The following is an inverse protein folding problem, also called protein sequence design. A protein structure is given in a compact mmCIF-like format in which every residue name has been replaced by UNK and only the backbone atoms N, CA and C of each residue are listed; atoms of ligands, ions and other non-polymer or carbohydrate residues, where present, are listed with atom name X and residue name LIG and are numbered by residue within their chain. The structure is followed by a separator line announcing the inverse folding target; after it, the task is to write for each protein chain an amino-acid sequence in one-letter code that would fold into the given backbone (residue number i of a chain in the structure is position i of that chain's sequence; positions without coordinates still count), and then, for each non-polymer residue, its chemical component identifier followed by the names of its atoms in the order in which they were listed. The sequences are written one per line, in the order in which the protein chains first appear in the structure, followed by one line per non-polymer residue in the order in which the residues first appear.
data_IF_859919263654
#
_entry.id   IF_859919263654
#
_cell.length_a   1.000
_cell.length_b   1.000
_cell.length_c   1.000
_cell.angle_alpha   90.00
_cell.angle_beta   90.00
_cell.angle_gamma   90.00
#
_symmetry.space_group_name_H-M   'P 1'
#
loop_
_entity.id
_entity.type
_entity.pdbx_description
1 polymer ?
#
# COMPACT_ATOMS: atom_id res chain seq x y z
N UNK A 1 2.98 51.75 32.13
CA UNK A 1 1.53 51.63 31.47
C UNK A 1 1.66 51.53 30.28
N UNK A 2 2.50 52.34 29.31
CA UNK A 2 2.36 52.25 27.73
C UNK A 2 2.73 50.97 26.79
N UNK A 3 3.80 50.26 27.58
CA UNK A 3 4.25 48.66 27.43
C UNK A 3 2.67 47.83 27.63
N UNK A 4 2.13 47.98 28.68
CA UNK A 4 0.81 46.96 28.67
C UNK A 4 0.16 47.30 27.56
N UNK A 5 -0.20 48.48 26.93
CA UNK A 5 -1.57 48.86 26.40
C UNK A 5 -0.94 48.50 24.78
N UNK A 6 0.17 48.51 24.69
CA UNK A 6 0.59 47.85 23.05
C UNK A 6 0.95 46.57 22.49
N UNK A 7 0.56 45.64 24.07
CA UNK A 7 0.86 44.27 24.13
C UNK A 7 -0.94 44.09 23.96
N UNK A 8 -1.75 44.48 24.68
CA UNK A 8 -3.32 44.04 24.48
C UNK A 8 -3.41 44.87 23.03
N UNK A 9 -3.28 45.48 22.48
CA UNK A 9 -3.56 45.62 20.86
C UNK A 9 -2.68 44.79 19.87
N UNK A 10 -1.80 44.41 20.42
CA UNK A 10 -0.99 43.33 19.55
C UNK A 10 -1.98 42.27 19.84
N UNK A 11 -2.28 41.53 20.74
CA UNK A 11 -2.88 40.56 21.02
C UNK A 11 -4.38 40.48 20.55
N UNK A 12 -4.70 41.60 20.30
CA UNK A 12 -6.03 41.65 19.53
C UNK A 12 -6.10 41.96 18.13
N UNK A 13 -5.20 42.07 17.66
CA UNK A 13 -5.07 42.61 16.08
C UNK A 13 -4.71 40.70 15.68
N UNK A 14 -3.89 40.13 16.52
CA UNK A 14 -3.82 38.73 16.18
C UNK A 14 -5.13 37.70 16.51
N UNK A 15 -5.63 38.28 17.17
CA UNK A 15 -6.97 37.29 17.44
C UNK A 15 -7.92 37.68 16.56
N UNK A 16 -7.88 38.85 15.83
CA UNK A 16 -8.87 39.49 14.87
C UNK A 16 -8.06 38.53 13.21
N UNK A 17 -6.97 38.21 12.99
CA UNK A 17 -6.59 38.13 11.67
C UNK A 17 -6.62 36.35 12.03
N UNK A 18 -6.61 35.72 13.08
CA UNK A 18 -6.94 34.33 13.44
C UNK A 18 -8.23 33.50 13.20
N UNK A 19 -8.85 34.71 13.75
CA UNK A 19 -10.60 34.75 13.14
C UNK A 19 -10.89 35.02 11.90
N UNK A 20 -10.36 35.69 11.23
CA UNK A 20 -10.59 35.98 9.70
C UNK A 20 -10.19 34.28 8.70
N UNK A 21 -8.93 34.29 9.20
CA UNK A 21 -8.76 32.95 8.91
C UNK A 21 -9.41 31.57 9.07
N UNK A 22 -10.10 31.69 10.15
CA UNK A 22 -11.11 30.66 10.36
C UNK A 22 -12.17 30.46 9.51
N UNK A 23 -12.90 31.70 9.63
CA UNK A 23 -13.83 32.26 8.61
C UNK A 23 -13.90 32.13 7.08
N UNK A 24 -12.55 32.50 6.61
CA UNK A 24 -12.34 32.30 5.04
C UNK A 24 -12.35 30.56 4.94
N UNK A 25 -11.42 30.01 5.93
CA UNK A 25 -11.52 28.43 5.64
C UNK A 25 -12.83 27.59 5.20
N UNK A 26 -13.87 28.17 6.77
CA UNK A 26 -15.25 27.65 6.37
C UNK A 26 -15.80 28.22 5.34
N UNK A 27 -15.89 29.39 4.68
CA UNK A 27 -16.08 29.85 3.57
C UNK A 27 -15.83 29.17 2.30
N UNK A 28 -14.46 28.67 2.25
CA UNK A 28 -13.72 28.05 0.91
C UNK A 28 -14.25 27.02 0.92
N UNK A 29 -14.51 25.90 2.42
CA UNK A 29 -14.61 24.65 2.36
C UNK A 29 -16.50 24.42 1.78
N UNK A 30 -16.74 25.57 2.16
CA UNK A 30 -18.37 25.42 2.06
C UNK A 30 -18.55 25.82 0.07
N UNK A 31 -17.85 26.48 -0.39
CA UNK A 31 -17.92 26.81 -1.54
C UNK A 31 -17.12 25.57 -2.92
N UNK A 32 -16.37 24.89 -1.96
CA UNK A 32 -15.57 23.74 -2.50
C UNK A 32 -16.65 23.04 -2.68
N UNK A 33 -17.45 22.46 -1.39
CA UNK A 33 -18.51 21.53 -1.16
C UNK A 33 -19.59 22.09 -2.18
N UNK A 34 -20.16 23.27 -2.20
CA UNK A 34 -21.45 23.46 -3.54
C UNK A 34 -20.98 23.23 -4.34
N UNK A 35 -19.81 23.22 -4.99
CA UNK A 35 -18.99 23.27 -6.59
C UNK A 35 -19.33 21.78 -6.49
N UNK A 36 -18.39 20.94 -5.96
CA UNK A 36 -18.65 19.43 -5.79
C UNK A 36 -20.06 18.89 -5.97
N UNK A 37 -20.71 19.23 -4.89
CA UNK A 37 -22.17 19.02 -4.83
C UNK A 37 -22.93 19.60 -6.64
N UNK A 38 -22.77 20.50 -7.59
CA UNK A 38 -23.90 20.97 -8.38
C UNK A 38 -23.07 20.18 -9.37
N UNK A 39 -21.35 19.94 -9.50
CA UNK A 39 -20.81 19.05 -10.37
C UNK A 39 -21.52 17.06 -10.56
N UNK A 40 -21.69 16.92 -8.66
CA UNK A 40 -22.33 15.60 -8.44
C UNK A 40 -23.38 15.61 -9.56
N UNK A 41 -24.41 16.46 -9.11
CA UNK A 41 -25.89 16.80 -9.70
C UNK A 41 -25.70 16.34 -11.03
N UNK A 42 -25.09 17.15 -11.69
CA UNK A 42 -24.68 17.41 -13.25
C UNK A 42 -24.59 15.74 -13.80
N UNK A 43 -23.20 15.18 -12.71
CA UNK A 43 -23.14 13.78 -13.46
C UNK A 43 -24.28 12.36 -13.36
N UNK A 44 -25.04 12.97 -11.79
CA UNK A 44 -26.34 11.94 -11.87
C UNK A 44 -27.38 12.06 -13.04
N UNK A 45 -27.52 13.70 -13.50
CA UNK A 45 -28.85 13.80 -14.68
C UNK A 45 -27.53 13.11 -16.03
N UNK A 46 -26.63 13.39 -16.31
CA UNK A 46 -25.91 13.04 -17.70
C UNK A 46 -25.83 11.13 -17.51
N UNK A 47 -25.95 10.82 -15.87
CA UNK A 47 -25.75 9.62 -16.02
C UNK A 47 -27.02 8.48 -16.13
N UNK A 48 -28.27 9.05 -15.59
CA UNK A 48 -29.81 8.85 -15.86
C UNK A 48 -30.00 9.28 -17.57
N UNK A 49 -29.55 10.20 -17.93
CA UNK A 49 -29.78 10.19 -19.23
C UNK A 49 -29.00 9.24 -20.04
N UNK A 50 -27.72 8.96 -19.92
CA UNK A 50 -27.23 8.01 -20.67
C UNK A 50 -27.75 6.71 -20.48
N UNK A 51 -28.06 6.49 -19.09
CA UNK A 51 -28.88 5.08 -19.25
C UNK A 51 -30.36 4.76 -19.72
N UNK A 52 -31.01 6.17 -19.73
CA UNK A 52 -31.97 5.87 -21.03
C UNK A 52 -31.81 5.91 -22.17
N UNK A 53 -30.52 6.45 -22.85
CA UNK A 53 -30.12 6.17 -24.05
C UNK A 53 -30.00 4.32 -24.35
N UNK A 54 -29.33 4.22 -23.23
CA UNK A 54 -28.89 2.44 -23.18
C UNK A 54 -29.75 1.55 -22.87
N UNK A 55 -31.12 1.85 -22.62
CA UNK A 55 -32.28 1.13 -22.46
C UNK A 55 -33.08 1.21 -23.88
N UNK A 56 -32.81 2.65 -24.78
CA UNK A 56 -33.63 2.57 -25.87
C UNK A 56 -32.72 1.87 -27.33
N UNK A 57 -31.88 1.28 -27.06
CA UNK A 57 -30.62 0.96 -27.76
C UNK A 57 -30.94 -0.76 -28.18
N UNK A 58 -30.99 -0.82 -29.59
CA UNK A 58 -31.83 -2.04 -29.68
C UNK A 58 -30.82 -2.97 -29.62
N UNK A 59 -31.32 -4.47 -28.80
CA UNK A 59 -30.86 -5.43 -28.28
C UNK A 59 -29.30 -5.73 -28.98
N UNK A 60 -29.77 -6.26 -29.80
CA UNK A 60 -28.44 -6.94 -31.22
C UNK A 60 -27.04 -6.04 -31.21
N UNK A 61 -27.63 -4.42 -31.31
CA UNK A 61 -26.86 -3.14 -31.32
C UNK A 61 -25.87 -3.20 -30.06
N UNK A 62 -26.74 -3.06 -29.01
CA UNK A 62 -26.10 -3.32 -27.58
C UNK A 62 -25.12 -4.19 -27.17
N UNK A 63 -25.91 -5.79 -27.61
CA UNK A 63 -24.68 -6.58 -27.52
C UNK A 63 -23.83 -6.43 -28.41
N UNK A 64 -23.59 -6.20 -29.94
CA UNK A 64 -22.40 -5.84 -30.48
C UNK A 64 -21.31 -4.92 -29.71
N UNK A 65 -21.72 -3.53 -29.51
CA UNK A 65 -20.93 -2.39 -28.44
C UNK A 65 -20.40 -3.46 -27.27
N UNK A 66 -20.79 -3.87 -26.81
CA UNK A 66 -20.38 -4.83 -25.53
C UNK A 66 -19.64 -5.57 -25.78
N UNK A 67 -19.65 -6.81 -26.60
CA UNK A 67 -18.79 -7.38 -27.33
C UNK A 67 -17.52 -6.54 -27.92
N UNK A 68 -17.34 -5.55 -28.40
CA UNK A 68 -16.57 -4.55 -29.22
C UNK A 68 -15.63 -4.31 -27.92
N UNK A 69 -16.34 -3.61 -26.82
CA UNK A 69 -15.84 -2.89 -25.66
C UNK A 69 -15.19 -3.77 -24.56
N UNK A 70 -15.65 -4.92 -24.66
CA UNK A 70 -15.19 -6.05 -24.44
C UNK A 70 -13.59 -6.84 -24.72
N UNK A 71 -13.36 -7.02 -26.04
CA UNK A 71 -12.61 -7.35 -27.00
C UNK A 71 -11.48 -6.24 -26.77
N UNK A 72 -12.03 -4.90 -26.37
CA UNK A 72 -10.70 -3.86 -26.60
C UNK A 72 -10.47 -4.35 -25.18
N UNK A 73 -10.98 -3.72 -24.19
CA UNK A 73 -10.82 -4.56 -22.65
C UNK A 73 -9.40 -5.39 -22.51
N UNK A 74 -10.28 -6.88 -23.30
CA UNK A 74 -9.15 -8.07 -23.01
C UNK A 74 -7.56 -7.85 -24.12
N UNK A 75 -8.15 -7.36 -25.11
CA UNK A 75 -6.52 -6.76 -25.95
C UNK A 75 -5.49 -5.39 -25.17
N UNK A 76 -6.19 -4.96 -24.32
CA UNK A 76 -5.86 -4.21 -23.19
C UNK A 76 -4.84 -4.68 -22.13
N UNK A 77 -5.37 -5.43 -21.99
CA UNK A 77 -5.05 -6.30 -20.63
C UNK A 77 -3.92 -7.65 -20.88
N UNK A 78 -4.22 -7.62 -21.85
CA UNK A 78 -3.26 -9.29 -22.81
C UNK A 78 -1.59 -8.01 -23.06
N UNK A 79 -1.95 -6.63 -23.58
CA UNK A 79 -0.67 -5.90 -23.63
C UNK A 79 -0.13 -5.48 -22.29
N UNK A 80 -0.68 -5.64 -21.49
CA UNK A 80 -0.38 -5.04 -20.06
C UNK A 80 0.59 -6.17 -19.16
N UNK A 81 -0.04 -7.50 -19.56
CA UNK A 81 0.30 -8.71 -19.17
C UNK A 81 1.48 -9.20 -19.85
N UNK A 82 1.77 -8.42 -21.39
CA UNK A 82 3.00 -8.61 -21.76
C UNK A 82 4.12 -7.46 -21.62
N UNK A 83 3.68 -6.63 -21.04
CA UNK A 83 4.81 -5.50 -20.72
C UNK A 83 4.91 -5.85 -19.49
N UNK A 84 4.45 -6.41 -18.44
CA UNK A 84 5.42 -6.96 -17.42
C UNK A 84 5.90 -8.02 -17.74
N UNK A 85 5.55 -9.03 -18.18
CA UNK A 85 6.72 -10.26 -19.03
C UNK A 85 7.81 -9.77 -19.15
N UNK A 86 8.16 -8.28 -20.51
CA UNK A 86 8.82 -8.16 -20.82
C UNK A 86 9.70 -7.44 -19.75
N UNK A 87 9.16 -6.29 -18.99
CA UNK A 87 10.10 -5.79 -17.88
C UNK A 87 10.27 -7.13 -16.99
N UNK A 88 9.49 -8.04 -16.10
CA UNK A 88 10.27 -8.91 -15.89
C UNK A 88 11.37 -9.76 -16.39
N UNK A 89 11.34 -9.71 -17.82
CA UNK A 89 12.73 -10.35 -18.71
C UNK A 89 14.08 -9.69 -18.34
N UNK A 90 13.82 -8.18 -18.20
CA UNK A 90 15.12 -7.38 -18.27
C UNK A 90 15.85 -7.14 -16.74
N UNK A 91 14.43 -7.61 -16.09
CA UNK A 91 15.02 -7.36 -14.58
C UNK A 91 15.65 -8.75 -14.70
N UNK A 92 15.89 -9.91 -14.99
CA UNK A 92 16.44 -11.07 -14.94
C UNK A 92 17.79 -10.89 -15.97
N UNK A 93 17.83 -9.84 -16.58
CA UNK A 93 18.89 -9.56 -17.01
C UNK A 93 20.18 -8.54 -15.84
N UNK A 94 19.32 -8.51 -15.02
CA UNK A 94 20.04 -7.29 -14.01
C UNK A 94 19.95 -8.46 -12.43
N UNK A 95 20.25 -10.06 -12.74
CA UNK A 95 20.08 -10.91 -11.74
C UNK A 95 21.59 -10.28 -11.18
N UNK A 96 22.64 -10.09 -11.50
CA UNK A 96 23.86 -10.31 -11.23
C UNK A 96 24.05 -8.78 -10.38
N UNK A 97 23.52 -7.93 -10.28
CA UNK A 97 23.70 -6.51 -9.65
C UNK A 97 23.30 -6.86 -8.43
N UNK A 98 24.52 -6.68 -7.59
CA UNK A 98 24.62 -6.97 -6.40
C UNK A 98 24.61 -5.20 -5.86
N UNK A 99 24.15 -5.46 -4.36
CA UNK A 99 24.08 -3.87 -3.76
C UNK A 99 23.59 -4.34 -2.12
N UNK A 100 23.07 -3.04 -1.04
CA UNK A 100 22.78 -3.56 -0.16
C UNK A 100 22.01 -2.19 0.21
N UNK A 101 20.71 -3.47 1.36
CA UNK A 101 19.89 -2.46 1.76
C UNK A 101 20.34 -1.91 3.19
N UNK A 102 19.76 -0.69 3.08
CA UNK A 102 20.09 0.06 4.70
C UNK A 102 18.77 0.71 4.85
N UNK A 103 18.74 0.94 6.66
CA UNK A 103 17.74 1.45 6.89
C UNK A 103 17.75 2.96 6.39
N UNK A 104 16.66 3.42 6.06
CA UNK A 104 16.40 4.67 5.97
C UNK A 104 16.43 5.62 6.55
N UNK A 105 16.20 5.80 8.00
CA UNK A 105 16.14 6.38 9.18
C UNK A 105 17.55 6.88 9.48
N UNK A 106 18.23 5.87 9.42
CA UNK A 106 19.76 5.44 10.08
C UNK A 106 21.09 5.35 9.33
N UNK A 107 20.93 5.26 7.71
CA UNK A 107 21.43 4.50 6.99
C UNK A 107 22.37 3.35 7.53
N UNK A 108 22.07 2.82 8.20
CA UNK A 108 22.84 1.61 8.81
C UNK A 108 22.21 0.40 7.53
N UNK A 109 23.60 -0.22 7.39
CA UNK A 109 23.54 -1.78 6.48
C UNK A 109 22.42 -3.16 6.54
N UNK A 110 21.97 -3.37 6.64
CA UNK A 110 20.81 -4.29 6.86
C UNK A 110 21.25 -5.16 6.25
N UNK A 111 21.61 -5.88 5.17
CA UNK A 111 21.83 -6.80 4.42
C UNK A 111 21.86 -6.43 2.74
N UNK A 112 22.03 -7.28 2.04
CA UNK A 112 22.59 -7.53 0.53
C UNK A 112 20.59 -7.48 0.21
N UNK A 113 20.96 -7.16 -1.23
CA UNK A 113 19.96 -7.17 -2.11
C UNK A 113 19.26 -8.34 -2.66
N UNK A 114 20.48 -9.27 -2.65
CA UNK A 114 20.45 -10.94 -2.96
C UNK A 114 19.80 -11.70 -1.98
N UNK A 115 19.34 -10.99 -0.67
CA UNK A 115 18.67 -11.86 0.41
C UNK A 115 17.05 -11.61 0.40
N UNK A 116 17.02 -10.75 -0.75
CA UNK A 116 15.51 -10.28 -0.85
C UNK A 116 14.38 -12.11 -1.99
N UNK A 117 13.38 -12.14 -1.31
CA UNK A 117 12.79 -12.87 -2.03
C UNK A 117 10.99 -12.23 -1.94
N UNK A 118 10.60 -12.38 -3.10
CA UNK A 118 9.10 -12.14 -3.47
C UNK A 118 8.07 -13.05 -3.33
N UNK A 119 7.01 -12.52 -3.06
CA UNK A 119 5.89 -13.49 -3.04
C UNK A 119 4.66 -12.62 -3.26
N UNK A 120 3.84 -13.06 -4.32
CA UNK A 120 2.55 -11.66 -5.12
C UNK A 120 3.65 -10.37 -4.47
N UNK A 121 2.56 -9.67 -3.80
CA UNK A 121 3.54 -8.41 -3.49
C UNK A 121 4.39 -8.05 -2.53
N UNK A 122 4.52 -9.33 -1.74
CA UNK A 122 4.94 -9.09 -0.05
C UNK A 122 7.14 -9.38 -0.75
N UNK A 123 7.54 -8.94 0.10
CA UNK A 123 8.88 -8.74 -0.30
C UNK A 123 9.92 -9.19 1.15
N UNK A 124 10.63 -10.02 1.08
CA UNK A 124 10.75 -10.68 2.60
C UNK A 124 12.14 -11.36 2.44
N UNK A 125 13.11 -11.17 3.73
CA UNK A 125 14.31 -11.46 4.00
C UNK A 125 13.95 -13.22 5.05
N UNK A 126 15.31 -13.77 4.71
CA UNK A 126 15.34 -15.20 5.16
C UNK A 126 16.11 -15.12 6.02
N UNK A 127 18.04 -14.29 5.46
CA UNK A 127 18.71 -14.59 5.86
C UNK A 127 18.93 -13.67 7.84
N UNK A 128 19.65 -14.93 8.55
CA UNK A 128 19.74 -14.64 9.65
C UNK A 128 20.97 -14.00 9.92
N UNK A 129 21.95 -13.34 9.30
CA UNK A 129 22.65 -12.26 9.54
C UNK A 129 22.00 -10.93 9.15
N UNK A 130 20.77 -10.33 8.69
CA UNK A 130 19.96 -9.59 9.11
C UNK A 130 19.47 -9.19 10.02
N UNK A 131 18.71 -10.90 10.73
CA UNK A 131 18.43 -10.84 12.31
C UNK A 131 19.39 -10.75 13.25
N UNK A 132 20.76 -10.62 12.86
CA UNK A 132 21.53 -9.91 13.95
C UNK A 132 21.68 -8.72 14.00
N UNK A 133 21.54 -8.10 12.87
CA UNK A 133 21.19 -6.41 12.59
C UNK A 133 20.12 -5.86 13.20
N UNK A 134 18.65 -6.33 13.63
CA UNK A 134 17.86 -6.34 13.49
C UNK A 134 16.37 -6.87 15.26
N UNK A 135 15.89 -6.03 15.55
CA UNK A 135 15.67 -6.02 16.68
C UNK A 135 14.05 -6.48 16.55
N UNK A 136 13.49 -7.68 16.56
CA UNK A 136 11.84 -8.01 16.88
C UNK A 136 11.50 -7.94 18.09
N UNK A 137 10.73 -6.60 18.04
CA UNK A 137 9.56 -6.69 19.18
C UNK A 137 7.88 -7.32 19.16
N UNK A 138 7.90 -8.07 20.07
CA UNK A 138 6.66 -8.77 20.14
C UNK A 138 5.31 -7.45 19.83
N UNK A 139 4.79 -7.10 18.91
CA UNK A 139 3.54 -6.41 18.96
C UNK A 139 2.77 -7.41 19.48
N UNK A 140 1.66 -6.72 20.30
CA UNK A 140 0.46 -6.76 21.18
C UNK A 140 -0.49 -6.98 20.17
N UNK A 141 -0.21 -7.99 19.00
CA UNK A 141 -1.53 -7.68 17.59
C UNK A 141 -2.12 -9.11 17.98
N UNK A 142 -2.62 -10.00 18.59
CA UNK A 142 -3.76 -10.65 18.43
C UNK A 142 -5.24 -9.94 18.75
N UNK A 143 -5.37 -9.44 19.53
CA UNK A 143 -6.54 -8.63 19.54
C UNK A 143 -6.74 -7.49 18.48
N UNK A 144 -6.03 -6.58 18.15
CA UNK A 144 -6.43 -5.44 17.03
C UNK A 144 -6.87 -6.21 15.52
N UNK A 145 -6.73 -7.27 14.60
CA UNK A 145 -6.56 -8.26 13.72
C UNK A 145 -8.33 -8.43 14.00
N UNK A 146 -8.32 -9.61 15.28
CA UNK A 146 -9.78 -9.68 15.64
C UNK A 146 -10.84 -8.81 15.93
N UNK A 147 -10.63 -7.60 16.40
CA UNK A 147 -11.31 -6.60 16.01
C UNK A 147 -11.90 -5.95 15.28
N UNK A 148 -10.94 -6.01 14.11
CA UNK A 148 -11.06 -5.40 12.78
C UNK A 148 -11.87 -6.78 11.76
N UNK A 149 -11.87 -8.23 12.33
CA UNK A 149 -12.79 -9.31 11.85
C UNK A 149 -13.83 -9.34 12.62
N UNK A 150 -13.50 -9.09 13.92
CA UNK A 150 -15.30 -9.16 14.67
C UNK A 150 -16.44 -7.53 14.14
N UNK A 151 -15.70 -6.44 13.95
CA UNK A 151 -16.68 -5.18 13.47
C UNK A 151 -17.05 -5.37 12.05
N UNK A 152 -16.57 -6.06 11.44
CA UNK A 152 -16.90 -6.26 9.65
C UNK A 152 -18.09 -7.01 9.90
N UNK A 153 -18.36 -8.19 11.05
CA UNK A 153 -19.18 -9.04 10.91
C UNK A 153 -20.77 -8.55 11.63
N UNK A 154 -20.32 -7.59 12.95
CA UNK A 154 -21.71 -7.34 13.53
C UNK A 154 -22.57 -6.27 12.52
N UNK A 155 -22.07 -5.99 11.25
CA UNK A 155 -23.10 -5.17 10.52
C UNK A 155 -23.99 -5.83 9.43
N UNK A 156 -24.19 -7.31 9.90
CA UNK A 156 -24.72 -8.22 8.83
C UNK A 156 -25.14 -9.44 9.88
N UNK A 157 -26.31 -9.31 10.44
CA UNK A 157 -27.37 -10.37 11.42
C UNK A 157 -26.55 -11.66 11.27
N UNK A 158 -26.63 -11.88 12.41
CA UNK A 158 -26.83 -13.49 12.92
C UNK A 158 -26.48 -14.54 11.75
N UNK A 159 -25.32 -14.45 10.98
CA UNK A 159 -24.71 -16.01 10.80
C UNK A 159 -23.26 -16.12 11.43
N UNK A 160 -23.51 -17.94 11.72
CA UNK A 160 -22.79 -18.58 13.10
C UNK A 160 -21.05 -18.58 11.99
N UNK A 161 -20.13 -18.44 12.85
CA UNK A 161 -18.73 -18.42 12.03
C UNK A 161 -18.38 -19.62 11.13
N UNK A 162 -19.06 -20.76 11.59
CA UNK A 162 -19.24 -22.30 11.06
C UNK A 162 -19.14 -22.26 9.91
N UNK A 163 -20.83 -21.23 9.48
CA UNK A 163 -21.28 -21.17 8.38
C UNK A 163 -20.35 -20.99 7.14
N UNK A 164 -19.36 -20.14 7.38
CA UNK A 164 -18.12 -19.57 6.14
C UNK A 164 -17.14 -20.08 5.93
N UNK A 165 -16.81 -21.74 6.58
CA UNK A 165 -15.57 -22.27 6.31
C UNK A 165 -15.71 -23.25 4.96
N UNK A 166 -17.33 -23.34 4.80
CA UNK A 166 -17.59 -24.37 3.76
C UNK A 166 -17.08 -23.47 2.54
N UNK A 167 -17.53 -22.64 2.15
CA UNK A 167 -17.80 -21.93 1.20
C UNK A 167 -17.04 -20.90 0.09
N UNK A 168 -15.67 -21.07 1.02
CA UNK A 168 -14.32 -19.99 0.18
C UNK A 168 -13.21 -20.72 0.64
N UNK A 169 -12.67 -21.60 -0.54
CA UNK A 169 -11.65 -21.61 -0.87
C UNK A 169 -10.45 -20.19 -0.79
N UNK A 170 -11.30 -19.25 -0.96
CA UNK A 170 -10.79 -18.08 -1.22
C UNK A 170 -10.92 -17.09 0.08
N UNK A 171 -10.89 -17.58 1.05
CA UNK A 171 -10.63 -16.48 2.33
C UNK A 171 -9.09 -16.57 2.50
N UNK A 172 -8.45 -15.60 1.52
CA UNK A 172 -7.32 -14.76 1.87
C UNK A 172 -6.34 -15.85 2.35
N UNK A 173 -5.26 -15.99 1.45
CA UNK A 173 -3.84 -16.64 1.23
C UNK A 173 -2.68 -15.44 1.94
N UNK A 174 -3.56 -14.79 2.65
CA UNK A 174 -2.68 -14.26 4.07
C UNK A 174 -2.36 -14.15 5.48
N UNK A 175 -3.20 -16.07 5.32
CA UNK A 175 -3.05 -16.75 6.56
C UNK A 175 -1.51 -17.50 6.45
N UNK A 176 -0.84 -17.59 5.91
CA UNK A 176 0.10 -18.31 5.91
C UNK A 176 1.14 -18.42 6.75
N UNK A 177 1.29 -16.72 6.82
CA UNK A 177 2.38 -15.91 7.63
C UNK A 177 1.76 -15.17 8.93
N UNK A 178 1.57 -15.72 9.77
CA UNK A 178 0.84 -14.61 10.99
C UNK A 178 1.63 -13.79 11.50
N UNK A 179 1.76 -12.41 11.17
CA UNK A 179 2.69 -11.01 11.94
C UNK A 179 2.63 -11.37 13.05
N UNK A 180 3.61 -12.31 13.78
CA UNK A 180 4.27 -12.16 15.29
C UNK A 180 4.84 -11.00 15.51
N UNK A 181 5.22 -10.10 14.93
CA UNK A 181 6.30 -8.90 15.62
C UNK A 181 6.37 -7.56 14.57
N UNK A 182 6.85 -6.80 15.04
CA UNK A 182 7.66 -5.49 14.59
C UNK A 182 9.05 -5.53 14.66
N UNK A 183 9.55 -5.53 12.99
CA UNK A 183 11.01 -6.26 12.60
C UNK A 183 11.93 -4.24 12.97
N UNK A 184 12.43 -4.27 13.93
CA UNK A 184 12.99 -2.49 14.03
C UNK A 184 14.33 -3.14 13.57
N UNK A 185 15.21 -1.73 13.17
CA UNK A 185 16.44 -1.31 13.09
C UNK A 185 17.20 -0.90 14.44
N UNK A 186 18.38 -1.16 14.79
CA UNK A 186 19.35 -0.81 15.86
C UNK A 186 19.05 0.30 16.64
N UNK A 187 18.44 1.24 15.63
CA UNK A 187 17.95 2.74 15.80
C UNK A 187 16.66 2.72 16.33
N UNK A 188 15.72 1.94 16.47
CA UNK A 188 15.01 2.29 16.94
C UNK A 188 13.58 1.83 15.92
N UNK A 189 13.98 2.34 14.58
CA UNK A 189 13.05 2.60 13.66
C UNK A 189 12.17 1.04 12.95
N UNK A 190 11.34 0.96 12.39
CA UNK A 190 10.26 0.32 11.89
C UNK A 190 10.81 -0.26 10.21
N UNK A 191 11.25 -1.38 9.96
CA UNK A 191 11.59 -1.63 8.63
C UNK A 191 10.62 -2.80 8.04
N UNK A 192 10.18 -3.78 8.94
CA UNK A 192 8.56 -4.19 8.34
C UNK A 192 8.36 -4.87 9.53
N UNK A 193 7.28 -6.19 9.40
CA UNK A 193 6.68 -7.26 10.68
C UNK A 193 7.40 -8.81 9.76
N UNK A 194 8.04 -8.97 11.08
CA UNK A 194 8.10 -10.40 10.91
C UNK A 194 6.84 -11.63 11.53
N UNK A 195 7.34 -12.69 10.56
CA UNK A 195 6.11 -13.61 10.04
C UNK A 195 6.89 -14.67 10.05
N UNK A 196 6.42 -15.83 10.67
CA UNK A 196 6.81 -17.25 10.07
C UNK A 196 6.22 -17.81 9.35
N UNK A 197 6.92 -18.23 8.38
CA UNK A 197 5.90 -19.45 7.72
C UNK A 197 5.43 -20.44 7.93
N UNK A 198 3.98 -20.95 8.29
CA UNK A 198 3.60 -21.93 8.60
C UNK A 198 3.91 -23.49 8.09
N UNK A 199 3.76 -23.19 6.32
CA UNK A 199 3.73 -23.94 5.80
C UNK A 199 5.13 -24.97 5.48
N UNK A 200 6.25 -23.71 5.02
CA UNK A 200 7.67 -24.12 4.98
C UNK A 200 8.44 -23.71 6.24
N UNK A 201 8.76 -24.50 7.05
CA UNK A 201 9.17 -24.15 8.59
C UNK A 201 10.94 -24.79 8.46
N UNK A 202 11.23 -24.96 7.02
CA UNK A 202 12.53 -24.98 6.58
C UNK A 202 12.74 -23.33 6.25
N UNK A 203 11.87 -22.46 6.10
CA UNK A 203 12.32 -21.23 5.40
C UNK A 203 12.44 -20.31 6.63
N UNK A 204 12.10 -20.73 7.92
CA UNK A 204 12.28 -20.55 9.03
C UNK A 204 12.05 -18.96 9.45
N UNK A 205 12.69 -17.92 10.19
CA UNK A 205 12.38 -16.88 10.57
C UNK A 205 12.73 -15.88 9.15
N UNK A 206 11.22 -15.30 8.84
CA UNK A 206 11.19 -13.96 7.73
C UNK A 206 10.79 -12.54 8.51
N UNK A 207 10.99 -11.75 7.64
CA UNK A 207 10.61 -10.17 7.53
C UNK A 207 10.39 -9.45 6.57
N UNK A 208 9.00 -9.81 6.55
CA UNK A 208 8.36 -8.78 5.32
C UNK A 208 8.75 -7.50 5.22
N UNK A 209 9.60 -6.80 4.85
CA UNK A 209 10.18 -5.53 4.34
C UNK A 209 9.61 -4.46 4.13
N UNK A 210 9.09 -3.53 4.41
CA UNK A 210 7.90 -2.38 4.33
C UNK A 210 9.10 -1.45 3.43
N UNK A 211 8.47 -1.28 1.97
CA UNK A 211 9.44 -0.41 1.00
C UNK A 211 10.01 0.86 1.24
N UNK A 212 9.06 1.45 2.34
CA UNK A 212 9.19 2.77 2.36
C UNK A 212 9.83 3.32 3.37
N UNK A 213 10.60 2.12 4.25
CA UNK A 213 11.20 2.36 5.50
C UNK A 213 12.59 1.58 5.19
N UNK A 214 13.38 1.76 4.40
CA UNK A 214 14.71 1.44 3.31
C UNK A 214 14.60 2.06 2.09
N UNK A 215 16.18 1.92 2.25
CA UNK A 215 16.93 2.53 0.92
C UNK A 215 17.97 1.35 0.25
N UNK A 216 18.18 1.78 -0.84
CA UNK A 216 19.17 1.09 -1.59
C UNK A 216 20.37 1.83 -2.07
N UNK A 217 21.32 0.86 -1.98
CA UNK A 217 22.84 1.34 -2.18
C UNK A 217 23.37 0.08 -3.65
N UNK A 218 23.82 0.34 -4.48
CA UNK A 218 25.06 -0.63 -5.87
C UNK A 218 26.34 -0.46 -4.49
N UNK A 219 27.02 -1.64 -4.68
CA UNK A 219 28.40 -2.04 -3.89
C UNK A 219 29.35 -1.39 -4.67
N UNK A 220 29.11 -0.62 -5.94
CA UNK A 220 30.04 0.52 -6.77
C UNK A 220 29.71 1.83 -6.30
N UNK A 221 28.25 2.00 -5.92
CA UNK A 221 28.04 3.38 -5.87
C UNK A 221 27.90 3.83 -4.07
N UNK A 222 28.16 5.25 -4.20
CA UNK A 222 28.01 6.28 -2.52
C UNK A 222 26.63 6.46 -2.90
N UNK A 223 25.98 6.67 -3.83
CA UNK A 223 24.16 6.86 -3.55
C UNK A 223 23.75 6.48 -3.67
N UNK A 224 22.27 6.87 -2.80
CA UNK A 224 21.79 6.21 -2.35
C UNK A 224 20.09 6.32 -3.24
N UNK A 225 18.88 5.13 -3.67
CA UNK A 225 18.38 5.28 -4.03
C UNK A 225 17.13 4.83 -3.28
N UNK A 226 15.70 5.43 -3.37
CA UNK A 226 14.25 5.15 -2.98
C UNK A 226 13.45 4.07 -3.86
N UNK A 227 13.16 3.23 -3.33
CA UNK A 227 11.67 2.51 -4.00
C UNK A 227 10.56 2.96 -3.67
N UNK A 228 9.70 3.68 -4.34
CA UNK A 228 8.37 4.48 -3.83
C UNK A 228 7.50 3.24 -3.35
N UNK A 229 7.43 2.06 -3.82
CA UNK A 229 6.69 1.00 -4.08
C UNK A 229 7.17 -0.05 -4.51
N UNK A 230 7.00 -1.62 -3.58
CA UNK A 230 7.69 -2.63 -4.35
C UNK A 230 7.50 -2.90 -6.00
N UNK A 231 6.10 -3.02 -5.99
CA UNK A 231 5.58 -3.10 -7.82
C UNK A 231 6.70 -1.63 -8.78
N UNK A 232 7.16 -0.85 -8.02
CA UNK A 232 8.50 -0.26 -9.42
C UNK A 232 9.42 -0.09 -8.99
N UNK A 233 10.44 -1.48 -8.29
CA UNK A 233 11.23 -2.16 -8.79
C UNK A 233 12.00 -2.32 -10.14
N UNK A 234 12.79 -1.94 -10.84
CA UNK A 234 13.21 -1.80 -12.09
C UNK A 234 14.62 -2.01 -11.66
N UNK A 235 15.03 -1.88 -10.52
CA UNK A 235 16.98 -1.63 -10.73
C UNK A 235 17.73 -3.15 -10.60
N UNK A 236 16.62 -4.03 -10.30
CA UNK A 236 17.87 -5.54 -9.67
C UNK A 236 16.38 -6.72 -9.93
N UNK A 237 16.76 -8.08 -9.99
CA UNK A 237 16.03 -9.16 -10.12
C UNK A 237 15.46 -9.05 -8.44
N UNK A 238 14.20 -9.53 -8.36
CA UNK A 238 14.14 -10.33 -6.76
C UNK A 238 13.30 -11.65 -7.25
N UNK A 239 14.26 -12.80 -7.09
CA UNK A 239 13.75 -14.28 -7.19
C UNK A 239 12.44 -14.29 -6.40
N UNK A 240 11.10 -15.32 -6.72
CA UNK A 240 10.82 -15.69 -5.87
C UNK A 240 10.66 -16.35 -4.55
N UNK A 241 10.14 -16.27 -3.78
CA UNK A 241 10.39 -17.29 -2.54
C UNK A 241 10.58 -19.08 -2.60
N UNK A 242 9.61 -19.25 -3.63
CA UNK A 242 9.26 -20.55 -4.16
C UNK A 242 10.15 -21.18 -5.19
N UNK A 243 11.46 -20.18 -5.54
CA UNK A 243 12.70 -20.83 -5.60
C UNK A 243 14.10 -21.09 -5.00
N UNK A 244 13.54 -20.89 -3.99
CA UNK A 244 14.62 -21.05 -2.39
C UNK A 244 13.87 -22.75 -2.22
#
# INVERSE_FOLDING_TARGET
MNNHVSMLKTCRNNAWHFLYRILFLLYYLDSVNHKREEANRKRETEMDNAIKIWEKTDRDEFKRRVENKTNELIQIWENEILAERILLNEQRKNENVTGIICCKKCNHELGEIAWLKRRNTAYFITNENFFKKTTVSATPFTRVQEILFKGTFLQRGNKSFESYKKSSKQVFDISLAGREGDVKCQCGSKLGGFQKYLDRRDLGDMCALACKNVKFRRDNETQYFMIPKWTAVREFYVPFIEEL
#
